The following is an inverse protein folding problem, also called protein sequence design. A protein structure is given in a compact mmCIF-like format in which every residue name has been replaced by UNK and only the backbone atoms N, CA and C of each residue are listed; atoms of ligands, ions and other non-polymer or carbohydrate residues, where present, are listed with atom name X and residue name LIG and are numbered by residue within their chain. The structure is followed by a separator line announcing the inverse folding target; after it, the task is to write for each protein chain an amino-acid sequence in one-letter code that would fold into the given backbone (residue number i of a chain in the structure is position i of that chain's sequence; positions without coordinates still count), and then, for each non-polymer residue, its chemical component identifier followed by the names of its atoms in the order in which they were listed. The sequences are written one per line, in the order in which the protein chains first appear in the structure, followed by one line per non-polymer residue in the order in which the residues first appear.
data_IF_796014594576
#
_entry.id   IF_796014594576
#
_cell.length_a   1.000
_cell.length_b   1.000
_cell.length_c   1.000
_cell.angle_alpha   90.00
_cell.angle_beta   90.00
_cell.angle_gamma   90.00
#
_symmetry.space_group_name_H-M   'P 1'
#
loop_
_entity.id
_entity.type
_entity.pdbx_description
1 polymer ?
#
# COMPACT_ATOMS: atom_id res chain seq x y z
N UNK A 1 -15.99 4.83 9.56
CA UNK A 1 -14.17 5.21 9.22
C UNK A 1 -14.27 5.22 7.71
N UNK A 2 -12.95 6.06 7.26
CA UNK A 2 -13.02 6.60 5.40
C UNK A 2 -12.64 5.33 4.71
N UNK A 3 -13.09 5.45 3.73
CA UNK A 3 -12.27 4.87 2.44
C UNK A 3 -11.32 5.17 2.34
N UNK A 4 -10.20 3.80 1.60
CA UNK A 4 -9.31 3.75 1.16
C UNK A 4 -8.88 3.62 -0.35
N UNK A 5 -9.16 4.27 -1.09
CA UNK A 5 -9.22 4.71 -2.92
C UNK A 5 -8.00 3.45 -3.41
N UNK A 6 -8.66 3.02 -4.46
CA UNK A 6 -7.72 2.09 -5.18
C UNK A 6 -6.44 2.60 -5.51
N UNK A 7 -5.15 2.03 -5.04
CA UNK A 7 -4.31 2.09 -5.30
C UNK A 7 -3.18 0.96 -5.02
N UNK A 8 -1.93 1.11 -5.56
CA UNK A 8 -0.60 0.21 -5.32
C UNK A 8 0.17 0.38 -4.16
N UNK A 9 0.51 0.07 -3.18
CA UNK A 9 2.03 0.55 -2.19
C UNK A 9 2.94 0.48 -2.90
N UNK A 10 3.59 0.34 -3.77
CA UNK A 10 4.70 0.72 -4.84
C UNK A 10 4.70 1.67 -5.27
N UNK A 11 3.17 2.61 -5.39
CA UNK A 11 2.98 4.04 -5.93
C UNK A 11 3.97 4.92 -4.40
N UNK A 12 4.28 4.68 -3.63
CA UNK A 12 4.40 5.81 -2.31
C UNK A 12 5.72 5.17 -1.59
N UNK A 13 6.00 3.75 -2.33
CA UNK A 13 6.89 3.43 -1.29
C UNK A 13 7.90 2.26 -2.20
N UNK A 14 8.94 2.83 -3.44
CA UNK A 14 8.89 2.63 -4.26
C UNK A 14 10.51 1.79 -4.47
N UNK A 15 10.80 0.78 -5.18
CA UNK A 15 11.85 0.31 -4.79
C UNK A 15 12.27 -0.65 -6.23
N UNK A 16 13.70 -0.80 -7.09
CA UNK A 16 14.05 -1.10 -8.11
C UNK A 16 15.06 -1.99 -7.84
N UNK A 17 15.01 -3.26 -8.04
CA UNK A 17 14.01 -3.91 -8.59
C UNK A 17 12.78 -4.07 -7.69
N UNK A 18 11.44 -3.92 -7.63
CA UNK A 18 10.10 -4.00 -7.18
C UNK A 18 10.40 -5.15 -5.92
N UNK A 19 10.33 -4.94 -4.69
CA UNK A 19 10.76 -5.60 -3.46
C UNK A 19 9.44 -5.83 -2.43
N UNK A 20 9.10 -4.74 -2.49
CA UNK A 20 8.27 -4.14 -1.49
C UNK A 20 6.84 -5.04 -1.03
N UNK A 21 6.72 -5.29 0.08
CA UNK A 21 5.59 -6.13 0.79
C UNK A 21 5.15 -5.46 1.67
N UNK A 22 3.60 -5.55 1.55
CA UNK A 22 2.78 -4.68 3.09
C UNK A 22 2.34 -6.40 3.63
N UNK A 23 2.15 -5.88 4.82
CA UNK A 23 1.84 -6.90 6.45
C UNK A 23 0.81 -6.01 6.84
N UNK A 24 -0.37 -6.43 6.48
CA UNK A 24 -1.92 -5.91 7.05
C UNK A 24 -2.38 -6.97 8.13
N UNK A 25 -2.42 -6.56 9.10
CA UNK A 25 -2.78 -7.65 10.50
C UNK A 25 -4.07 -6.97 11.35
N UNK A 26 -5.03 -7.78 11.01
CA UNK A 26 -6.46 -7.88 11.44
C UNK A 26 -6.48 -7.35 12.96
N UNK A 27 -6.56 -6.70 13.62
CA UNK A 27 -6.57 -6.27 15.34
C UNK A 27 -8.29 -6.31 15.77
N UNK A 28 -9.54 -6.55 14.80
CA UNK A 28 -10.51 -6.95 14.84
C UNK A 28 -10.78 -7.47 13.35
N UNK A 29 -12.25 -8.00 13.76
CA UNK A 29 -12.78 -8.64 12.77
C UNK A 29 -13.05 -7.27 11.35
N UNK A 30 -12.25 -8.06 10.25
CA UNK A 30 -12.28 -7.31 9.05
C UNK A 30 -13.86 -7.67 8.11
N UNK A 31 -15.08 -7.20 7.77
CA UNK A 31 -15.80 -7.54 7.34
C UNK A 31 -16.24 -6.55 6.12
N UNK A 32 -17.46 -7.07 5.16
CA UNK A 32 -18.18 -6.28 4.22
C UNK A 32 -18.25 -5.16 4.83
N UNK A 33 -19.36 -5.12 5.79
CA UNK A 33 -19.95 -3.83 6.31
C UNK A 33 -19.20 -2.68 6.98
N UNK A 34 -18.28 -3.60 7.60
CA UNK A 34 -17.02 -2.31 8.45
C UNK A 34 -15.79 -2.19 7.84
N UNK A 35 -15.63 -2.65 6.54
CA UNK A 35 -14.44 -1.97 5.36
C UNK A 35 -13.63 -3.29 5.49
N UNK A 36 -13.78 -4.34 4.87
CA UNK A 36 -12.80 -5.13 4.61
C UNK A 36 -11.69 -4.69 3.64
N UNK A 37 -11.00 -5.42 2.66
CA UNK A 37 -9.54 -5.03 2.00
C UNK A 37 -10.55 -5.36 0.48
N UNK A 38 -10.33 -5.04 -0.85
CA UNK A 38 -10.47 -5.67 -1.85
C UNK A 38 -9.41 -5.41 -2.24
N UNK A 39 -9.05 -6.38 -3.64
CA UNK A 39 -7.74 -6.52 -4.44
C UNK A 39 -8.40 -7.00 -5.81
N UNK A 40 -7.64 -6.75 -6.83
CA UNK A 40 -7.79 -7.36 -8.02
C UNK A 40 -6.78 -7.82 -8.44
N UNK A 41 -7.50 -9.38 -8.60
CA UNK A 41 -6.36 -10.82 -8.74
C UNK A 41 -5.47 -10.21 -10.23
N UNK A 42 -4.54 -10.75 -9.59
CA UNK A 42 -3.10 -10.51 -11.13
C UNK A 42 -2.70 -9.05 -10.93
N UNK A 43 -3.05 -8.30 -10.48
CA UNK A 43 -2.81 -6.56 -11.30
C UNK A 43 -1.51 -6.72 -10.52
N UNK A 44 -0.72 -7.45 -9.74
CA UNK A 44 0.74 -6.94 -9.43
C UNK A 44 1.58 -7.70 -10.55
N UNK A 45 1.10 -7.94 -11.40
CA UNK A 45 2.12 -8.03 -13.21
C UNK A 45 1.81 -6.93 -13.98
N UNK A 46 1.19 -5.98 -13.90
CA UNK A 46 1.28 -5.15 -14.58
C UNK A 46 2.13 -3.74 -14.70
N UNK A 47 2.95 -3.56 -13.34
CA UNK A 47 3.82 -2.40 -13.14
C UNK A 47 3.47 -1.73 -12.10
N UNK A 48 3.91 -0.67 -12.12
CA UNK A 48 3.04 0.11 -11.23
C UNK A 48 2.96 1.34 -11.97
N UNK A 49 1.21 1.41 -12.00
CA UNK A 49 0.78 2.33 -12.69
C UNK A 49 1.37 4.05 -12.59
N UNK A 50 1.12 4.53 -11.26
CA UNK A 50 1.68 5.79 -10.73
C UNK A 50 2.38 5.59 -9.47
N UNK A 51 3.35 6.75 -9.09
CA UNK A 51 4.16 7.09 -8.16
C UNK A 51 3.52 8.86 -7.45
N UNK A 52 3.75 8.61 -6.01
CA UNK A 52 4.08 9.78 -5.29
C UNK A 52 5.23 9.79 -5.46
N UNK A 53 5.62 11.37 -5.86
CA UNK A 53 7.36 11.09 -5.96
C UNK A 53 7.34 12.98 -5.10
N UNK A 54 7.95 13.26 -4.82
CA UNK A 54 8.67 14.67 -4.58
C UNK A 54 8.53 15.19 -5.56
N UNK A 55 8.20 16.82 -5.55
CA UNK A 55 8.10 17.80 -6.85
C UNK A 55 9.17 17.91 -7.22
N UNK A 56 9.17 18.20 -8.60
CA UNK A 56 10.80 18.42 -9.41
C UNK A 56 10.46 19.62 -9.58
N UNK A 57 9.43 20.49 -9.11
CA UNK A 57 9.20 21.85 -9.59
C UNK A 57 9.34 22.47 -8.68
N UNK A 58 10.66 23.35 -8.26
CA UNK A 58 11.43 23.94 -6.82
C UNK A 58 10.20 25.28 -6.37
N UNK A 59 9.39 25.82 -7.56
CA UNK A 59 8.66 26.80 -7.14
C UNK A 59 7.16 26.14 -6.75
N UNK A 60 6.90 25.36 -6.84
CA UNK A 60 5.84 24.92 -6.97
C UNK A 60 5.25 24.93 -4.95
N UNK A 61 4.19 25.38 -4.82
CA UNK A 61 3.41 24.93 -3.43
C UNK A 61 3.50 23.67 -2.31
N UNK A 62 3.31 22.50 -4.02
CA UNK A 62 3.44 21.54 -3.47
C UNK A 62 4.51 20.20 -3.91
N UNK A 63 4.74 19.98 -2.23
CA UNK A 63 6.21 19.49 -1.81
C UNK A 63 5.85 18.04 -2.55
N UNK A 64 5.10 17.17 -3.21
CA UNK A 64 5.07 15.80 -3.60
C UNK A 64 3.49 15.72 -4.40
N UNK A 65 4.09 15.55 -5.73
CA UNK A 65 3.17 15.09 -6.86
C UNK A 65 2.80 13.25 -7.53
N UNK A 66 1.74 13.34 -7.63
CA UNK A 66 1.82 11.94 -8.94
C UNK A 66 2.19 12.30 -9.89
N UNK A 67 2.98 12.00 -10.41
CA UNK A 67 3.96 11.80 -12.09
C UNK A 67 3.09 10.87 -13.35
N UNK A 68 1.74 10.20 -13.05
CA UNK A 68 0.49 10.04 -13.51
C UNK A 68 -0.50 10.32 -13.25
N UNK A 69 -1.78 10.65 -14.17
CA UNK A 69 -3.15 10.36 -13.47
C UNK A 69 -4.01 9.18 -13.17
N UNK A 70 -4.36 9.20 -11.87
CA UNK A 70 -5.43 8.32 -11.56
C UNK A 70 -5.82 7.24 -12.42
N UNK A 71 -5.29 5.71 -12.17
CA UNK A 71 -6.29 4.96 -12.91
C UNK A 71 -7.58 4.68 -12.57
N UNK A 72 -8.70 4.46 -13.03
CA UNK A 72 -9.69 3.31 -13.22
C UNK A 72 -9.98 2.20 -12.88
N UNK A 73 -10.28 1.78 -11.85
CA UNK A 73 -10.07 0.20 -12.02
C UNK A 73 -12.06 -0.01 -12.05
N UNK A 74 -12.60 -0.91 -12.76
CA UNK A 74 -14.35 -1.61 -13.06
C UNK A 74 -14.21 -2.25 -11.74
N UNK A 75 -15.28 -1.53 -10.66
CA UNK A 75 -15.78 -2.24 -9.85
C UNK A 75 -15.63 -3.95 -9.35
N UNK A 76 -16.20 -4.20 -10.48
CA UNK A 76 -16.15 -5.93 -11.08
C UNK A 76 -14.90 -6.22 -10.80
N UNK A 77 -13.76 -5.99 -10.45
CA UNK A 77 -12.55 -6.17 -10.47
C UNK A 77 -11.98 -6.89 -9.44
N UNK A 78 -12.50 -6.09 -8.53
CA UNK A 78 -12.40 -6.19 -7.00
C UNK A 78 -13.08 -7.38 -6.85
N UNK A 79 -11.93 -8.48 -5.54
CA UNK A 79 -12.97 -9.12 -4.87
C UNK A 79 -12.29 -8.93 -3.24
N UNK A 80 -13.64 -9.26 -2.67
CA UNK A 80 -13.29 -8.79 -0.95
C UNK A 80 -12.39 -10.04 -0.21
N UNK A 81 -12.59 -9.63 0.52
CA UNK A 81 -11.01 -10.53 1.58
C UNK A 81 -11.57 -10.29 2.95
N UNK A 82 -12.63 -10.62 3.40
CA UNK A 82 -12.94 -10.63 4.73
C UNK A 82 -12.06 -11.50 5.72
N UNK A 83 -11.77 -10.93 6.69
CA UNK A 83 -10.91 -11.75 7.86
C UNK A 83 -11.59 -11.86 9.09
N UNK A 84 -11.48 -12.96 9.82
CA UNK A 84 -11.11 -12.44 11.69
C UNK A 84 -10.01 -11.68 12.21
N UNK A 85 -10.41 -11.25 13.38
CA UNK A 85 -9.31 -10.76 14.05
C UNK A 85 -7.97 -11.96 14.66
N UNK A 86 -6.55 -11.63 13.91
CA UNK A 86 -5.57 -12.22 14.08
C UNK A 86 -5.32 -12.43 12.98
N UNK A 87 -6.06 -12.17 11.76
CA UNK A 87 -5.76 -13.01 10.25
C UNK A 87 -4.57 -11.85 10.10
N UNK A 88 -3.51 -11.93 9.62
CA UNK A 88 -2.57 -11.34 8.45
C UNK A 88 -2.89 -11.69 6.86
N UNK A 89 -3.04 -10.10 6.54
CA UNK A 89 -2.91 -10.35 4.59
C UNK A 89 -1.66 -10.11 4.19
N UNK A 90 -0.77 -10.51 3.24
CA UNK A 90 0.31 -9.99 2.63
C UNK A 90 0.22 -9.76 1.36
N UNK A 91 0.41 -8.23 1.11
CA UNK A 91 -0.05 -7.45 0.28
C UNK A 91 1.68 -7.12 -0.66
N UNK A 92 1.37 -7.65 -1.95
CA UNK A 92 2.35 -7.44 -2.76
C UNK A 92 2.61 -5.88 -3.25
N UNK A 93 3.32 -5.42 -3.43
CA UNK A 93 3.66 -3.59 -3.19
C UNK A 93 2.88 -3.45 -4.41
N UNK A 94 2.61 -4.11 -5.33
CA UNK A 94 1.89 -3.76 -7.30
C UNK A 94 0.96 -4.20 -7.18
N UNK A 95 -0.13 -5.14 -6.22
CA UNK A 95 -0.94 -5.67 -6.41
C UNK A 95 -2.20 -4.43 -5.81
N UNK A 96 -3.24 -4.17 -6.93
CA UNK A 96 -4.23 -3.05 -6.49
C UNK A 96 -5.04 -3.30 -5.55
N UNK A 97 -5.25 -2.77 -4.49
CA UNK A 97 -6.01 -2.41 -3.24
C UNK A 97 -6.72 -1.45 -3.12
N UNK A 98 -7.73 -1.84 -2.45
CA UNK A 98 -9.02 -0.33 -1.82
C UNK A 98 -9.14 -1.06 -0.26
N UNK A 99 -10.22 -0.17 -0.24
CA UNK A 99 -11.11 -0.10 0.76
C UNK A 99 -12.24 0.36 1.28
N UNK A 100 -13.36 0.06 1.47
CA UNK A 100 -14.96 0.48 1.69
C UNK A 100 -14.87 1.54 2.88
N UNK A 101 -16.13 2.51 2.62
CA UNK A 101 -16.31 2.88 4.13
C UNK A 101 -16.86 2.04 5.13
N UNK A 102 -16.42 2.42 6.21
CA UNK A 102 -17.21 1.69 7.62
C UNK A 102 -18.45 2.30 8.06
N UNK A 103 -19.83 0.96 7.52
CA UNK A 103 -20.84 1.92 7.37
C UNK A 103 -21.19 1.17 8.83
N UNK A 104 -20.56 0.32 9.53
CA UNK A 104 -21.06 -0.40 10.61
C UNK A 104 -21.16 0.43 11.95
N UNK A 105 -21.67 0.17 13.13
CA UNK A 105 -21.08 0.39 14.60
C UNK A 105 -19.92 -0.03 14.93
N UNK A 106 -19.00 -0.71 14.05
CA UNK A 106 -17.92 -1.31 14.87
C UNK A 106 -16.65 -1.16 13.99
N UNK A 107 -15.77 -0.88 14.60
CA UNK A 107 -14.43 -0.47 14.47
C UNK A 107 -13.86 -1.57 13.83
N UNK A 108 -13.01 -0.98 13.06
CA UNK A 108 -12.01 -1.85 12.38
C UNK A 108 -10.65 -1.45 12.72
N UNK A 109 -10.15 -1.84 13.42
CA UNK A 109 -8.55 -1.94 13.57
C UNK A 109 -7.74 -3.08 13.01
N UNK A 110 -6.70 -1.94 12.50
CA UNK A 110 -5.60 -2.29 11.81
C UNK A 110 -4.24 -2.41 11.55
N UNK A 111 -2.80 -3.32 12.25
CA UNK A 111 -1.36 -2.73 12.19
C UNK A 111 -0.82 -3.02 10.96
N UNK A 112 -0.45 -2.12 10.33
CA UNK A 112 0.56 -2.39 9.31
C UNK A 112 1.86 -1.67 8.88
N UNK A 113 2.99 -2.75 8.14
CA UNK A 113 4.34 -2.17 8.33
C UNK A 113 4.35 -2.75 6.92
N UNK A 114 5.33 -2.35 6.39
CA UNK A 114 6.02 -2.60 4.99
C UNK A 114 6.81 -3.03 4.98
N UNK A 115 8.19 -3.76 4.49
CA UNK A 115 9.44 -4.23 4.14
C UNK A 115 9.36 -4.19 2.79
N UNK A 116 11.04 -4.09 2.34
CA UNK A 116 11.79 -4.19 0.95
C UNK A 116 12.91 -5.20 1.64
N UNK A 117 13.27 -5.55 0.14
CA UNK A 117 14.40 -6.57 0.21
C UNK A 117 15.97 -5.17 -0.10
N UNK A 118 16.52 -4.96 1.27
CA UNK A 118 17.64 -3.76 1.01
C UNK A 118 18.95 -4.76 0.53
N UNK A 119 18.99 -5.61 0.19
CA UNK A 119 19.98 -6.25 -0.25
C UNK A 119 19.91 -6.91 -2.14
N UNK A 120 18.85 -6.74 -2.19
CA UNK A 120 18.50 -6.95 -3.99
C UNK A 120 17.72 -5.99 -4.42
N UNK A 121 17.46 -4.49 -3.77
CA UNK A 121 17.00 -3.66 -4.28
C UNK A 121 17.19 -2.03 -3.95
N UNK A 122 17.24 -1.26 -4.65
CA UNK A 122 17.48 0.34 -4.10
C UNK A 122 16.01 0.64 -4.06
N UNK A 123 16.80 1.53 -2.68
CA UNK A 123 14.88 2.79 -1.98
C UNK A 123 15.07 3.41 -2.99
N UNK A 124 13.86 4.28 -3.30
CA UNK A 124 13.68 5.52 -4.22
C UNK A 124 13.66 6.34 -3.67
N UNK A 125 14.86 7.51 -4.08
CA UNK A 125 15.28 8.80 -3.22
C UNK A 125 13.92 9.76 -3.88
N UNK A 126 13.50 9.49 -4.76
CA UNK A 126 12.32 9.87 -5.02
C UNK A 126 10.51 9.89 -3.90
N UNK A 127 10.70 8.96 -3.27
CA UNK A 127 10.02 8.07 -2.38
C UNK A 127 9.50 9.49 -1.07
N UNK A 128 8.34 9.66 -1.02
CA UNK A 128 7.53 10.81 0.00
C UNK A 128 8.73 10.27 1.55
N UNK A 129 8.86 9.23 1.87
CA UNK A 129 9.32 8.92 2.82
C UNK A 129 10.81 8.37 2.62
N UNK A 130 11.35 9.21 3.69
CA UNK A 130 12.80 9.07 3.47
C UNK A 130 13.86 9.05 5.01
N UNK A 131 14.54 8.80 5.44
CA UNK A 131 15.19 8.44 7.06
C UNK A 131 16.65 9.11 6.72
N UNK A 132 16.73 9.75 7.40
CA UNK A 132 18.03 10.03 7.95
C UNK A 132 19.28 9.10 8.52
N UNK A 133 18.84 8.04 9.30
CA UNK A 133 19.03 6.83 9.25
C UNK A 133 19.20 5.66 8.71
N UNK A 134 19.37 4.20 8.90
CA UNK A 134 18.99 3.20 7.75
C UNK A 134 17.68 2.84 8.47
N UNK A 135 17.01 1.98 7.28
CA UNK A 135 15.64 1.28 7.42
C UNK A 135 16.16 0.05 8.49
N UNK A 136 16.00 -0.17 9.54
CA UNK A 136 15.54 -1.40 10.51
C UNK A 136 15.69 -2.52 9.98
N UNK A 137 16.36 -3.33 10.36
CA UNK A 137 16.58 -4.71 9.48
C UNK A 137 15.39 -5.17 10.49
N UNK A 138 14.86 -6.18 9.58
CA UNK A 138 13.31 -7.10 10.23
C UNK A 138 14.33 -8.50 11.38
N UNK A 139 15.17 -9.21 10.66
CA UNK A 139 16.05 -9.78 11.48
C UNK A 139 17.27 -9.67 12.11
N UNK A 140 16.94 -9.61 13.42
CA UNK A 140 18.16 -9.17 14.37
C UNK A 140 19.26 -10.19 14.04
N UNK A 141 20.05 -10.41 13.07
CA UNK A 141 21.30 -11.20 12.80
C UNK A 141 21.23 -12.35 11.75
N UNK A 142 22.11 -11.88 10.57
CA UNK A 142 22.43 -12.60 9.49
C UNK A 142 23.71 -11.89 8.94
#
# INVERSE_FOLDING_TARGET
GSEVVAHQDASFIHTEPMTTIGFWIALEDATLENGCLWFVRGSHRSGVHRRFVRNPDPDSPDLFVYNAPPQIYPNSSFHSVPVSKGACVIIHGQVVHRSDHNRSNKSRHAYTFHVFDSKHSTYSRDNWLQTSEEFKSMYKNF
#
